data_IF_842432375833
#
_entry.id   IF_842432375833
#
_cell.length_a   1.000
_cell.length_b   1.000
_cell.length_c   1.000
_cell.angle_alpha   90.00
_cell.angle_beta   90.00
_cell.angle_gamma   90.00
#
_symmetry.space_group_name_H-M   'P 1'
#
loop_
_entity.id
_entity.type
_entity.pdbx_description
1 polymer ?
#
# COMPACT_ATOMS: atom_id res chain seq x y z
N UNK A 1 51.21 -40.97 26.25
CA UNK A 1 50.13 -39.71 26.66
C UNK A 1 50.73 -38.51 27.24
N UNK A 2 50.72 -37.70 26.67
CA UNK A 2 51.16 -36.17 26.85
C UNK A 2 50.05 -35.22 26.69
N UNK A 3 49.70 -34.69 27.71
CA UNK A 3 48.42 -33.85 27.55
C UNK A 3 48.69 -32.21 27.89
N UNK A 4 48.36 -32.01 26.41
CA UNK A 4 48.38 -30.72 25.74
C UNK A 4 47.29 -29.51 26.32
N UNK A 5 47.45 -28.50 26.80
CA UNK A 5 46.40 -27.41 27.32
C UNK A 5 45.69 -26.75 26.38
N UNK A 6 44.36 -27.14 26.00
CA UNK A 6 44.01 -26.23 25.27
C UNK A 6 43.76 -24.57 26.14
N UNK A 7 44.63 -24.01 25.46
CA UNK A 7 44.31 -22.29 25.76
C UNK A 7 42.62 -22.10 25.03
N UNK A 8 41.24 -21.44 26.05
CA UNK A 8 40.46 -21.15 24.99
C UNK A 8 40.48 -19.79 25.56
N UNK A 9 40.63 -18.77 23.88
CA UNK A 9 40.77 -17.76 23.84
C UNK A 9 38.94 -17.02 24.03
N UNK A 10 38.56 -16.59 25.07
CA UNK A 10 37.46 -15.86 25.79
C UNK A 10 37.55 -14.78 25.04
N UNK A 11 37.10 -14.89 24.07
CA UNK A 11 36.68 -13.27 23.41
C UNK A 11 35.59 -12.46 23.98
N UNK A 12 35.90 -11.62 24.86
CA UNK A 12 35.16 -10.40 25.70
C UNK A 12 34.78 -10.02 24.56
N UNK A 13 33.59 -9.64 23.79
CA UNK A 13 33.16 -8.42 23.10
C UNK A 13 32.74 -7.24 24.71
N UNK A 14 33.46 -6.83 24.96
CA UNK A 14 32.87 -5.41 25.47
C UNK A 14 31.87 -4.65 24.67
N UNK A 15 30.94 -5.35 24.92
CA UNK A 15 29.30 -4.84 25.00
C UNK A 15 29.76 -2.87 25.33
N UNK A 16 30.45 -1.62 24.81
CA UNK A 16 30.63 -0.81 25.33
C UNK A 16 29.09 -0.34 25.19
N UNK A 17 28.08 -0.33 26.40
CA UNK A 17 27.15 0.67 26.11
C UNK A 17 27.42 2.24 25.50
N UNK A 18 27.33 2.00 24.37
CA UNK A 18 26.97 3.98 23.56
C UNK A 18 26.41 4.26 24.32
N UNK A 19 26.93 5.51 24.52
CA UNK A 19 25.85 6.46 24.90
C UNK A 19 24.89 7.07 23.83
N UNK A 20 23.35 6.85 23.84
CA UNK A 20 22.87 7.13 23.16
C UNK A 20 22.58 8.33 21.98
N UNK A 21 23.47 8.46 21.23
CA UNK A 21 23.46 9.77 20.20
C UNK A 21 21.87 9.77 19.58
N UNK A 22 21.58 11.16 19.45
CA UNK A 22 20.41 11.63 19.08
C UNK A 22 19.94 10.23 17.47
N UNK A 23 18.73 9.69 17.01
CA UNK A 23 18.52 9.12 16.45
C UNK A 23 19.41 9.37 15.05
N UNK A 24 19.91 8.49 14.23
CA UNK A 24 20.24 8.51 12.87
C UNK A 24 18.38 8.74 11.89
N UNK A 25 19.45 9.34 10.93
CA UNK A 25 18.02 9.11 9.48
C UNK A 25 17.38 8.04 9.32
N UNK A 26 16.03 7.34 9.70
CA UNK A 26 15.33 6.66 8.96
C UNK A 26 14.12 6.23 9.50
N UNK A 27 13.87 5.04 9.37
CA UNK A 27 12.45 4.53 9.79
C UNK A 27 12.26 4.00 11.66
N UNK A 28 11.50 4.20 12.08
CA UNK A 28 11.24 3.93 13.40
C UNK A 28 10.07 3.42 13.62
N UNK A 29 9.54 3.22 14.85
CA UNK A 29 8.56 2.72 15.84
C UNK A 29 8.58 3.67 16.99
N UNK A 30 7.66 3.89 17.35
CA UNK A 30 7.69 4.65 18.44
C UNK A 30 6.43 4.38 19.64
N UNK A 31 7.37 4.40 20.76
CA UNK A 31 6.63 3.33 21.93
C UNK A 31 6.42 4.11 22.74
N UNK A 32 5.45 4.71 23.89
CA UNK A 32 5.73 5.29 25.08
C UNK A 32 6.28 4.17 25.95
N UNK A 33 7.36 4.40 27.12
CA UNK A 33 7.87 3.51 28.25
C UNK A 33 6.83 3.01 29.16
N UNK A 34 5.77 3.96 29.34
CA UNK A 34 4.96 4.00 30.52
C UNK A 34 3.72 2.50 30.09
N UNK A 35 3.02 2.80 28.97
CA UNK A 35 2.03 2.23 28.89
C UNK A 35 2.63 1.24 27.40
N UNK A 36 3.59 0.81 26.84
CA UNK A 36 3.82 -0.11 25.77
C UNK A 36 3.23 0.74 24.45
N UNK A 37 2.10 1.91 24.51
CA UNK A 37 1.43 1.26 23.21
C UNK A 37 2.16 2.06 22.19
N UNK A 38 2.05 1.76 20.49
CA UNK A 38 3.00 2.63 19.58
C UNK A 38 2.35 3.93 19.03
N UNK A 39 2.73 4.28 18.49
CA UNK A 39 2.33 5.47 17.92
C UNK A 39 1.73 5.10 16.38
N UNK A 40 0.61 5.49 15.70
CA UNK A 40 0.28 5.54 14.91
C UNK A 40 -0.52 6.68 13.94
N UNK A 41 -0.17 6.94 13.17
CA UNK A 41 -0.52 8.70 12.17
C UNK A 41 -1.78 8.36 11.68
N UNK A 42 -3.20 8.56 11.80
CA UNK A 42 -4.31 7.93 11.46
C UNK A 42 -5.19 9.29 10.14
N UNK A 43 -4.77 10.68 10.70
CA UNK A 43 -5.08 11.88 9.94
C UNK A 43 -3.42 12.53 9.47
N UNK A 44 -3.99 13.83 9.29
CA UNK A 44 -3.57 14.98 8.57
C UNK A 44 -3.86 16.30 9.44
N UNK A 45 -4.68 16.00 10.30
CA UNK A 45 -5.19 17.77 10.74
C UNK A 45 -5.04 17.62 12.49
N UNK A 46 -4.63 18.84 12.63
CA UNK A 46 -4.29 19.34 14.05
C UNK A 46 -3.79 20.97 14.09
N UNK A 47 -3.23 21.28 15.60
CA UNK A 47 -2.75 22.47 16.00
C UNK A 47 -2.41 22.45 17.24
N UNK A 48 -1.41 23.35 17.46
CA UNK A 48 -0.58 23.61 18.65
C UNK A 48 -1.43 25.36 19.07
N UNK A 49 -1.96 25.81 19.97
CA UNK A 49 -2.49 26.44 20.76
C UNK A 49 -1.89 27.34 21.49
N UNK A 50 -0.98 28.26 21.68
CA UNK A 50 0.12 28.71 22.18
C UNK A 50 -0.64 29.64 23.17
N UNK A 51 -1.45 29.89 22.97
CA UNK A 51 -2.39 31.40 23.61
C UNK A 51 -3.35 30.59 24.45
N UNK A 52 -3.79 29.67 24.26
CA UNK A 52 -4.74 28.54 25.45
C UNK A 52 -4.37 27.50 25.76
N UNK A 53 -2.24 27.29 25.71
CA UNK A 53 -1.80 25.96 25.89
C UNK A 53 -2.73 24.73 25.44
N UNK A 54 -2.63 24.82 24.75
CA UNK A 54 -3.51 23.07 24.16
C UNK A 54 -3.32 23.19 22.86
N UNK A 55 -2.84 21.21 23.10
CA UNK A 55 -2.81 20.59 21.58
C UNK A 55 -3.74 19.66 21.19
N UNK A 56 -4.01 19.66 19.81
CA UNK A 56 -4.99 19.12 18.86
C UNK A 56 -4.72 18.03 18.41
N UNK A 57 -4.13 17.27 18.82
CA UNK A 57 -3.10 15.71 18.46
C UNK A 57 -3.60 14.55 18.27
N UNK A 58 -5.17 14.36 17.88
CA UNK A 58 -6.21 13.41 17.87
C UNK A 58 -6.31 13.08 16.08
N UNK A 59 -5.02 13.48 15.39
CA UNK A 59 -4.34 12.75 14.22
C UNK A 59 -3.96 11.48 14.78
N UNK A 60 -2.50 11.78 16.24
CA UNK A 60 -2.39 10.82 16.53
C UNK A 60 -3.20 9.74 17.33
N UNK A 61 -3.11 8.67 17.30
CA UNK A 61 -3.67 7.59 17.87
C UNK A 61 -2.37 6.32 18.76
N UNK A 62 -2.65 6.19 19.73
CA UNK A 62 -1.47 5.14 20.49
C UNK A 62 -2.81 3.50 20.57
N UNK A 63 -1.89 2.70 20.18
CA UNK A 63 -2.73 1.22 20.26
C UNK A 63 -1.12 0.40 21.23
N UNK A 64 -1.54 -0.62 22.06
CA UNK A 64 -0.86 -1.56 22.52
C UNK A 64 -1.04 -3.27 21.84
N UNK A 65 0.18 -3.56 21.47
CA UNK A 65 0.33 -4.99 21.00
C UNK A 65 1.38 -5.06 19.50
N UNK A 66 2.38 -5.53 19.60
CA UNK A 66 3.31 -5.21 18.89
C UNK A 66 3.01 -6.17 17.42
N UNK A 67 2.06 -7.11 17.49
CA UNK A 67 1.22 -7.67 16.07
C UNK A 67 0.54 -6.57 15.69
N UNK A 68 -0.13 -5.54 15.84
CA UNK A 68 -1.07 -4.84 15.54
C UNK A 68 0.26 -3.79 14.85
N UNK A 69 0.92 -3.54 15.39
CA UNK A 69 1.87 -2.42 14.87
C UNK A 69 2.83 -3.04 13.70
N UNK A 70 3.36 -4.31 13.69
CA UNK A 70 4.11 -5.00 12.73
C UNK A 70 3.80 -4.93 11.37
N UNK A 71 2.32 -4.82 10.96
CA UNK A 71 2.40 -5.16 9.95
C UNK A 71 1.73 -3.50 9.40
N UNK A 72 1.17 -2.71 10.04
CA UNK A 72 0.53 -1.42 9.98
C UNK A 72 1.37 -0.16 9.28
N UNK A 73 1.36 0.17 8.28
CA UNK A 73 1.97 1.61 7.77
C UNK A 73 1.42 2.76 8.38
N UNK A 74 0.65 3.07 9.16
CA UNK A 74 0.69 3.87 9.94
C UNK A 74 1.23 4.11 11.06
N UNK A 75 1.92 3.31 11.57
CA UNK A 75 3.08 3.02 12.95
C UNK A 75 4.51 3.29 12.53
N UNK A 76 4.59 3.46 10.82
CA UNK A 76 6.06 3.67 10.56
C UNK A 76 6.14 5.33 10.17
N UNK A 77 7.67 5.85 11.26
CA UNK A 77 7.70 7.10 11.25
C UNK A 77 9.32 7.29 11.01
N UNK A 78 9.10 8.06 9.81
CA UNK A 78 10.73 8.39 9.26
C UNK A 78 10.99 9.89 10.17
N UNK A 79 12.03 9.65 10.92
CA UNK A 79 13.02 10.80 11.27
C UNK A 79 13.63 11.32 10.39
N UNK A 80 13.72 12.43 9.74
CA UNK A 80 14.70 13.58 9.24
C UNK A 80 15.35 13.84 10.20
N UNK A 81 16.56 14.37 10.37
CA UNK A 81 17.10 15.15 10.93
C UNK A 81 17.70 16.68 10.02
N UNK A 82 17.06 17.75 10.87
CA UNK A 82 17.36 18.94 10.70
C UNK A 82 18.34 19.31 11.08
N UNK A 83 18.31 19.90 12.50
CA UNK A 83 19.84 20.75 13.24
C UNK A 83 19.70 20.18 14.70
N UNK A 84 20.91 20.60 14.73
CA UNK A 84 20.89 20.16 16.84
C UNK A 84 20.24 18.63 16.78
N UNK A 85 18.78 19.45 17.87
CA UNK A 85 17.82 17.86 17.75
C UNK A 85 16.13 18.25 17.43
N UNK A 86 16.49 18.32 16.37
CA UNK A 86 15.27 18.99 15.60
C UNK A 86 15.38 17.70 14.11
N UNK A 87 13.81 17.33 14.06
CA UNK A 87 13.82 16.28 13.33
C UNK A 87 12.34 16.88 12.57
N UNK A 88 12.39 16.37 11.22
CA UNK A 88 11.13 16.12 10.50
C UNK A 88 10.48 15.05 10.57
N UNK A 89 9.64 14.67 11.41
CA UNK A 89 8.93 13.44 11.61
C UNK A 89 7.52 12.95 10.63
N UNK A 90 7.65 12.20 9.38
CA UNK A 90 6.49 12.01 8.47
C UNK A 90 6.22 10.52 9.03
N UNK A 91 5.04 10.41 7.92
CA UNK A 91 4.19 8.58 8.35
C UNK A 91 3.06 9.39 7.08
N UNK A 92 2.90 8.23 6.40
CA UNK A 92 1.33 7.85 5.48
C UNK A 92 1.12 8.96 5.05
N UNK A 93 1.84 10.04 4.06
CA UNK A 93 1.54 11.05 3.25
C UNK A 93 1.48 12.43 3.96
N UNK A 94 1.90 12.58 5.68
CA UNK A 94 1.60 13.73 6.19
C UNK A 94 3.13 13.45 7.15
N UNK A 95 2.91 15.02 8.01
CA UNK A 95 4.09 14.72 9.17
C UNK A 95 3.31 15.14 10.13
N UNK A 96 4.52 15.39 11.24
CA UNK A 96 3.92 16.22 12.63
C UNK A 96 4.28 17.69 12.21
N UNK A 97 5.32 18.14 11.37
CA UNK A 97 5.17 19.89 10.89
C UNK A 97 3.78 20.23 10.41
N UNK A 98 3.74 19.39 9.53
CA UNK A 98 1.89 19.45 8.79
C UNK A 98 0.82 19.51 9.50
N UNK A 99 0.79 18.81 10.70
CA UNK A 99 -0.24 18.72 11.65
C UNK A 99 -0.29 19.68 12.48
N UNK A 100 0.76 20.15 13.08
CA UNK A 100 1.08 21.36 14.55
C UNK A 100 1.48 22.27 14.19
N UNK A 101 2.51 22.43 12.55
CA UNK A 101 3.40 23.57 12.14
C UNK A 101 4.48 23.59 13.18
N UNK A 102 5.09 22.80 13.54
CA UNK A 102 6.28 22.65 14.47
C UNK A 102 7.22 21.24 14.26
N UNK A 103 8.20 21.31 13.71
CA UNK A 103 9.01 20.35 13.85
C UNK A 103 9.90 19.67 15.33
N UNK A 104 9.49 18.32 15.83
CA UNK A 104 9.48 17.78 16.88
C UNK A 104 11.03 17.40 17.29
N UNK A 105 11.11 18.01 18.28
CA UNK A 105 12.56 17.96 18.94
C UNK A 105 12.59 16.91 20.09
N UNK A 106 13.71 16.46 20.54
CA UNK A 106 13.79 15.34 20.81
C UNK A 106 15.50 15.29 22.32
N UNK A 107 15.07 14.86 23.00
CA UNK A 107 15.58 15.17 24.26
C UNK A 107 16.62 13.83 24.82
N UNK A 108 17.00 13.24 24.86
CA UNK A 108 17.60 12.14 25.39
C UNK A 108 17.32 12.02 27.07
N UNK A 109 16.92 11.14 27.89
CA UNK A 109 17.02 10.92 28.84
C UNK A 109 18.17 10.16 29.65
N UNK A 110 19.08 11.05 30.34
CA UNK A 110 20.82 10.33 30.44
C UNK A 110 20.52 8.78 31.05
N UNK A 111 19.40 8.91 32.24
CA UNK A 111 19.33 7.92 33.31
C UNK A 111 18.59 6.65 32.43
N UNK A 112 18.05 6.71 31.28
CA UNK A 112 17.53 5.48 30.61
C UNK A 112 18.38 5.34 29.29
N UNK A 113 18.89 4.35 29.17
CA UNK A 113 19.83 4.59 27.50
C UNK A 113 18.45 4.47 26.54
N UNK A 114 18.20 4.98 25.38
CA UNK A 114 17.46 4.87 24.17
C UNK A 114 16.15 5.60 24.15
N UNK A 115 16.04 6.26 25.64
CA UNK A 115 14.59 7.07 25.95
C UNK A 115 15.19 8.47 25.79
N UNK A 116 13.65 9.13 24.99
CA UNK A 116 13.54 10.23 24.25
C UNK A 116 12.04 10.77 24.70
N UNK A 117 12.20 12.45 25.40
CA UNK A 117 11.16 12.89 25.19
C UNK A 117 11.17 13.31 23.75
N UNK A 118 9.58 13.83 23.43
CA UNK A 118 9.30 14.24 22.26
C UNK A 118 8.63 15.74 22.49
N UNK A 119 8.97 17.10 21.93
CA UNK A 119 8.53 18.21 22.57
C UNK A 119 8.67 19.20 21.25
N UNK A 120 7.96 20.40 21.28
CA UNK A 120 8.05 21.81 20.82
C UNK A 120 8.10 23.00 21.93
N UNK A 121 8.71 24.12 21.24
CA UNK A 121 8.55 24.95 22.16
C UNK A 121 8.75 26.27 21.47
N UNK A 122 7.96 27.09 22.37
CA UNK A 122 8.20 29.05 21.87
C UNK A 122 8.20 29.76 22.74
N UNK A 123 9.07 31.07 22.53
CA UNK A 123 9.10 32.29 23.26
C UNK A 123 9.55 31.70 24.74
N UNK A 124 9.76 30.20 24.82
CA UNK A 124 10.27 29.91 26.60
C UNK A 124 8.88 28.69 27.08
N UNK A 125 8.30 28.66 26.12
CA UNK A 125 7.20 27.41 26.89
C UNK A 125 7.61 26.32 25.97
N UNK A 126 7.19 25.26 26.18
CA UNK A 126 7.77 23.66 25.92
C UNK A 126 6.19 22.85 26.19
N UNK A 127 5.89 22.54 24.89
CA UNK A 127 4.93 20.94 24.83
C UNK A 127 5.79 20.06 24.71
N UNK A 128 5.54 18.87 25.63
CA UNK A 128 6.13 17.52 25.73
C UNK A 128 5.13 16.31 25.16
N UNK A 129 5.16 15.81 24.13
CA UNK A 129 4.52 14.64 23.70
C UNK A 129 4.36 13.87 24.53
N UNK A 130 3.26 13.55 25.25
CA UNK A 130 3.28 11.82 25.76
C UNK A 130 1.89 10.75 26.14
N UNK A 131 2.16 10.20 26.17
CA UNK A 131 0.53 8.87 26.26
C UNK A 131 -0.31 9.94 27.01
N UNK A 132 -1.57 10.21 26.49
CA UNK A 132 -2.61 10.77 27.28
C UNK A 132 -3.58 10.58 27.50
N UNK A 133 -3.95 9.35 26.66
CA UNK A 133 -4.97 8.02 27.99
C UNK A 133 -4.19 7.94 29.67
N UNK A 134 -3.05 7.93 29.73
CA UNK A 134 -2.34 7.98 31.28
C UNK A 134 -2.87 6.92 31.84
N UNK A 135 -3.34 5.68 31.14
CA UNK A 135 -3.68 4.26 31.68
C UNK A 135 -3.04 3.11 31.54
N UNK A 136 -2.50 2.31 31.93
CA UNK A 136 -1.77 1.32 31.84
C UNK A 136 -2.48 -0.10 31.50
N UNK A 137 -3.82 0.27 31.51
CA UNK A 137 -4.95 -0.87 31.34
C UNK A 137 -5.22 -0.96 30.55
N UNK A 138 -6.08 -0.26 29.52
CA UNK A 138 -6.68 0.43 27.72
C UNK A 138 -5.92 0.14 27.21
N UNK A 139 -6.03 -0.57 26.09
CA UNK A 139 -5.05 -0.94 24.58
C UNK A 139 -5.09 0.41 23.67
N UNK A 140 -5.94 1.08 23.83
CA UNK A 140 -6.27 2.19 22.74
C UNK A 140 -5.95 3.79 24.23
N UNK A 141 -5.05 4.53 23.10
CA UNK A 141 -4.99 5.41 23.97
C UNK A 141 -5.04 6.83 22.64
N UNK A 142 -4.59 7.94 23.30
CA UNK A 142 -4.53 8.90 22.52
C UNK A 142 -3.01 9.85 22.66
N UNK A 143 -2.48 10.59 21.77
CA UNK A 143 -1.44 11.66 22.17
C UNK A 143 -2.02 12.63 22.70
N UNK A 144 -1.04 12.99 23.65
CA UNK A 144 -1.49 14.17 24.47
C UNK A 144 -0.12 15.09 24.74
N UNK A 145 -0.67 16.48 25.46
CA UNK A 145 0.45 17.11 26.06
C UNK A 145 0.75 17.60 27.46
N UNK A 146 0.11 16.47 28.35
CA UNK A 146 -0.39 17.24 29.32
C UNK A 146 -0.11 15.95 30.40
N UNK A 147 0.74 15.03 30.02
CA UNK A 147 1.41 13.74 30.84
C UNK A 147 2.30 14.40 31.60
N UNK A 148 2.97 13.63 32.41
CA UNK A 148 4.36 13.48 33.53
C UNK A 148 4.78 12.28 33.65
N UNK A 149 6.54 12.19 33.84
CA UNK A 149 7.16 11.48 34.31
C UNK A 149 7.32 10.47 33.00
N UNK A 150 7.36 9.32 33.30
CA UNK A 150 7.27 8.26 32.22
C UNK A 150 5.76 8.06 31.21
N UNK A 151 4.81 8.84 30.98
CA UNK A 151 4.14 8.68 30.56
C UNK A 151 4.70 9.81 29.42
N UNK A 152 5.65 10.99 29.23
CA UNK A 152 6.41 11.88 28.33
C UNK A 152 7.44 10.90 27.87
N UNK A 153 7.72 9.65 28.02
CA UNK A 153 9.63 8.82 27.60
C UNK A 153 8.94 7.80 26.73
N UNK A 154 9.57 7.59 25.29
CA UNK A 154 9.44 7.48 24.56
C UNK A 154 10.69 6.60 23.90
N UNK A 155 10.58 5.13 23.65
CA UNK A 155 11.54 4.13 22.25
C UNK A 155 11.29 4.69 21.60
N UNK A 156 12.51 4.95 20.54
CA UNK A 156 12.38 5.07 19.09
C UNK A 156 13.53 4.24 18.64
N UNK A 157 12.32 2.58 18.22
CA UNK A 157 12.42 1.45 17.71
C UNK A 157 12.88 1.55 16.77
N UNK A 158 14.44 1.61 15.96
CA UNK A 158 14.36 1.59 14.68
C UNK A 158 13.65 -0.10 13.67
N UNK A 159 13.22 0.25 13.02
CA UNK A 159 13.02 -0.68 12.15
C UNK A 159 13.72 -1.42 11.35
N UNK A 160 13.93 -2.86 11.17
CA UNK A 160 15.50 -3.27 10.75
C UNK A 160 15.00 -4.65 9.45
N UNK A 161 15.31 -4.78 8.53
CA UNK A 161 15.28 -6.26 8.01
C UNK A 161 14.86 -7.45 9.40
N UNK A 162 16.01 -7.49 9.73
CA UNK A 162 16.51 -8.64 10.53
C UNK A 162 16.16 -8.24 11.96
N UNK A 163 15.23 -9.10 12.62
CA UNK A 163 15.04 -9.37 14.30
C UNK A 163 13.80 -8.93 14.49
N UNK A 164 13.10 -8.34 15.53
CA UNK A 164 11.92 -8.75 16.13
C UNK A 164 11.10 -7.44 15.54
N UNK A 165 11.55 -6.04 15.09
CA UNK A 165 10.90 -4.72 15.18
C UNK A 165 11.02 -4.80 13.38
N UNK A 166 10.78 -6.00 12.74
CA UNK A 166 10.81 -5.94 11.71
C UNK A 166 9.62 -5.36 10.70
N UNK A 167 9.55 -4.76 9.53
CA UNK A 167 8.50 -4.82 9.03
C UNK A 167 7.64 -5.68 8.32
N UNK A 168 6.42 -6.61 8.40
CA UNK A 168 5.85 -7.73 7.99
C UNK A 168 4.62 -7.66 7.43
N UNK A 169 3.78 -8.08 6.50
CA UNK A 169 2.73 -8.36 6.02
C UNK A 169 1.94 -9.57 6.54
N UNK A 170 0.68 -9.05 7.61
CA UNK A 170 0.10 -10.15 7.38
C UNK A 170 -1.46 -9.79 6.63
N UNK A 171 -1.29 -11.05 5.93
CA UNK A 171 -2.70 -11.03 4.36
C UNK A 171 -3.86 -10.84 5.17
N UNK A 172 -4.88 -10.52 4.53
CA UNK A 172 -6.47 -10.83 4.62
C UNK A 172 -7.29 -11.39 3.71
N UNK A 173 -6.82 -11.87 2.66
CA UNK A 173 -6.96 -12.70 1.80
C UNK A 173 -6.50 -13.68 1.24
N UNK A 174 -7.07 -14.84 1.70
CA UNK A 174 -6.35 -16.17 1.39
C UNK A 174 -7.12 -17.25 -0.13
N UNK A 175 -6.36 -16.86 -1.24
CA UNK A 175 -6.62 -17.85 -2.40
C UNK A 175 -6.21 -19.22 -2.65
N UNK A 176 -6.81 -19.75 -3.33
CA UNK A 176 -5.98 -21.20 -3.45
C UNK A 176 -4.87 -21.25 -4.27
N UNK A 177 -4.54 -19.90 -4.77
CA UNK A 177 -2.75 -19.97 -5.21
C UNK A 177 -1.58 -19.28 -4.12
N UNK A 178 -2.24 -18.61 -3.22
CA UNK A 178 -1.54 -18.26 -1.90
C UNK A 178 -2.29 -17.27 -1.43
N UNK A 179 -1.54 -16.16 -0.50
CA UNK A 179 -2.28 -15.09 0.16
C UNK A 179 -1.74 -13.64 -0.45
N UNK A 180 -2.99 -13.02 -0.32
CA UNK A 180 -2.73 -11.54 -0.87
C UNK A 180 -3.01 -10.36 0.70
N UNK A 181 -2.62 -9.23 0.17
CA UNK A 181 -2.73 -8.35 0.69
C UNK A 181 -2.64 -6.82 -0.23
N UNK A 182 -3.98 -6.14 0.12
CA UNK A 182 -4.45 -4.89 -0.66
C UNK A 182 -3.21 -4.08 -0.12
N UNK A 183 -2.28 -3.13 -0.44
CA UNK A 183 -1.08 -2.67 0.15
C UNK A 183 -0.95 -1.14 -0.22
N UNK A 184 -0.99 0.13 0.76
CA UNK A 184 -0.30 1.19 0.25
C UNK A 184 0.13 1.59 1.39
N UNK A 185 1.70 2.58 1.00
CA UNK A 185 2.68 3.08 2.47
C UNK A 185 3.42 4.23 1.55
N UNK A 186 3.15 4.98 2.42
CA UNK A 186 4.35 6.13 2.02
C UNK A 186 5.76 6.31 1.99
N UNK A 187 6.51 4.66 2.51
CA UNK A 187 7.55 4.88 2.44
C UNK A 187 7.91 3.75 1.09
N UNK A 188 9.36 3.74 0.49
CA UNK A 188 9.55 2.76 -0.31
C UNK A 188 9.91 1.28 0.57
N UNK A 189 9.98 0.72 -0.41
CA UNK A 189 10.21 -1.28 0.03
C UNK A 189 10.64 -1.96 -1.06
N UNK A 190 11.02 -2.97 -0.43
CA UNK A 190 11.46 -4.67 -1.58
C UNK A 190 11.10 -5.15 -0.08
N UNK A 191 10.52 -6.43 -1.33
CA UNK A 191 10.47 -7.62 -0.15
C UNK A 191 11.91 -8.74 0.17
N UNK A 192 12.02 -8.76 1.55
CA UNK A 192 13.06 -9.96 2.21
C UNK A 192 12.65 -10.58 2.02
N UNK A 193 11.63 -11.28 2.72
CA UNK A 193 11.34 -12.58 2.14
C UNK A 193 10.99 -13.06 0.88
N UNK A 194 11.95 -14.26 0.25
CA UNK A 194 11.76 -14.89 -0.91
C UNK A 194 10.83 -15.28 -1.44
N UNK A 195 10.25 -15.41 -2.49
CA UNK A 195 8.81 -15.71 -3.08
C UNK A 195 7.97 -14.68 -3.08
N UNK A 196 8.09 -13.34 -2.56
CA UNK A 196 7.10 -12.44 -2.74
C UNK A 196 7.52 -11.36 -3.31
N UNK A 197 5.86 -10.98 -4.10
CA UNK A 197 6.21 -10.40 -5.46
C UNK A 197 4.70 -9.46 -5.12
N UNK A 198 4.43 -8.39 -5.97
CA UNK A 198 3.80 -7.77 -6.35
C UNK A 198 2.50 -7.34 -7.35
N UNK A 199 1.57 -7.27 -7.52
CA UNK A 199 0.78 -7.21 -8.70
C UNK A 199 0.45 -5.64 -8.93
N UNK A 200 0.08 -5.22 -9.83
CA UNK A 200 -1.13 -3.86 -10.40
C UNK A 200 -1.65 -4.19 -11.08
N UNK A 201 -2.92 -3.36 -11.20
CA UNK A 201 -3.68 -3.54 -12.26
C UNK A 201 -3.68 -2.47 -13.97
N UNK A 202 -2.91 -3.17 -14.63
CA UNK A 202 -2.17 -2.30 -16.23
C UNK A 202 -3.58 -1.76 -17.30
N UNK A 203 -4.56 -2.34 -16.85
CA UNK A 203 -5.72 -2.24 -17.69
C UNK A 203 -7.29 -2.79 -16.78
N UNK A 204 -8.09 -2.35 -17.39
CA UNK A 204 -9.09 -2.48 -17.10
C UNK A 204 -10.35 -2.92 -18.42
N UNK A 205 -11.01 -4.06 -18.52
CA UNK A 205 -11.68 -4.66 -19.37
C UNK A 205 -13.00 -4.43 -19.16
N UNK A 206 -13.64 -3.47 -19.14
CA UNK A 206 -14.87 -3.16 -18.03
C UNK A 206 -16.08 -4.02 -18.96
N UNK A 207 -16.03 -3.95 -20.12
CA UNK A 207 -17.35 -4.51 -21.02
C UNK A 207 -17.19 -6.28 -21.11
N UNK A 208 -16.00 -7.10 -20.57
CA UNK A 208 -16.07 -8.38 -20.33
C UNK A 208 -15.40 -8.40 -18.57
N UNK A 209 -15.63 -8.05 -18.04
CA UNK A 209 -15.30 -8.06 -16.48
C UNK A 209 -13.71 -8.04 -16.25
N UNK A 210 -12.72 -7.45 -16.90
CA UNK A 210 -11.75 -8.03 -16.19
C UNK A 210 -10.69 -7.07 -16.46
N UNK A 211 -9.61 -7.68 -15.10
CA UNK A 211 -8.69 -6.53 -14.72
C UNK A 211 -7.37 -7.23 -14.91
N UNK A 212 -6.16 -6.53 -15.87
CA UNK A 212 -5.54 -6.91 -16.53
C UNK A 212 -4.35 -6.77 -15.42
N UNK A 213 -3.54 -7.82 -15.18
CA UNK A 213 -2.42 -7.58 -13.91
C UNK A 213 -1.16 -7.81 -14.50
N UNK A 214 -0.25 -7.35 -13.61
CA UNK A 214 0.98 -7.49 -13.74
C UNK A 214 1.96 -7.39 -12.62
N UNK A 215 2.66 -8.40 -12.62
CA UNK A 215 3.54 -8.41 -11.60
C UNK A 215 4.77 -7.80 -11.59
N UNK A 216 5.40 -7.03 -10.83
CA UNK A 216 6.60 -6.02 -10.21
C UNK A 216 7.56 -6.39 -8.80
N UNK A 217 8.59 -6.44 -9.00
CA UNK A 217 9.74 -6.32 -7.73
C UNK A 217 10.57 -5.79 -8.51
N UNK A 218 11.78 -5.56 -6.95
CA UNK A 218 12.75 -5.00 -6.60
C UNK A 218 12.23 -3.74 -5.60
N UNK A 219 12.91 -2.58 -5.72
CA UNK A 219 12.36 -1.54 -5.09
C UNK A 219 11.12 -1.08 -5.55
N UNK A 220 9.92 -1.14 -4.58
CA UNK A 220 8.46 -0.63 -5.27
C UNK A 220 8.88 1.13 -4.25
N UNK A 221 8.79 2.38 -5.23
CA UNK A 221 8.69 3.95 -4.73
C UNK A 221 7.27 3.90 -3.74
N UNK A 222 7.46 4.70 -2.92
CA UNK A 222 6.53 5.01 -1.99
C UNK A 222 5.46 5.89 -3.07
N UNK A 223 4.26 5.59 -1.91
CA UNK A 223 3.07 5.96 -2.60
C UNK A 223 2.73 5.14 -3.59
N UNK A 224 3.28 3.89 -3.75
CA UNK A 224 2.75 3.09 -5.17
C UNK A 224 1.66 2.07 -4.72
N UNK A 225 0.15 2.00 -5.06
CA UNK A 225 -0.90 1.49 -4.53
C UNK A 225 -0.80 -0.45 -5.54
N UNK A 226 -0.42 -1.76 -4.74
CA UNK A 226 -0.21 -2.22 -5.02
C UNK A 226 -0.91 -3.65 -4.02
N UNK A 227 -1.25 -5.06 -4.96
CA UNK A 227 -1.31 -6.28 -4.16
C UNK A 227 -0.51 -7.07 -3.86
N UNK A 228 -0.28 -7.04 -2.53
CA UNK A 228 1.07 -7.67 -2.67
C UNK A 228 0.74 -9.71 -2.40
N UNK A 229 1.51 -10.53 -3.07
CA UNK A 229 1.26 -11.69 -2.70
C UNK A 229 2.40 -11.96 -1.95
N UNK A 230 1.76 -12.60 -0.71
CA UNK A 230 2.68 -13.00 0.17
C UNK A 230 2.97 -14.59 0.78
N UNK A 231 3.62 -14.95 0.83
CA UNK A 231 4.41 -15.97 1.46
C UNK A 231 3.63 -16.95 2.33
N UNK A 232 3.33 -16.42 3.75
CA UNK A 232 2.37 -16.99 4.46
C UNK A 232 1.54 -16.17 5.18
N UNK A 233 0.63 -16.98 6.44
CA UNK A 233 -0.44 -16.05 6.40
C UNK A 233 -0.14 -14.97 7.89
N UNK A 234 1.22 -15.11 8.27
CA UNK A 234 2.17 -14.37 9.26
C UNK A 234 3.22 -13.44 9.04
N UNK A 235 2.86 -12.00 9.57
CA UNK A 235 4.24 -10.79 9.19
C UNK A 235 5.37 -11.15 9.01
N UNK A 236 6.03 -12.22 9.79
CA UNK A 236 7.40 -12.97 10.22
C UNK A 236 7.64 -13.62 8.99
N UNK A 237 6.68 -14.47 8.04
CA UNK A 237 6.82 -15.03 6.91
C UNK A 237 7.05 -14.34 5.97
N UNK A 238 6.53 -13.06 5.72
CA UNK A 238 6.70 -11.45 5.03
C UNK A 238 7.14 -10.34 5.12
N UNK A 239 8.45 -10.37 5.31
CA UNK A 239 8.99 -9.62 5.22
C UNK A 239 9.35 -8.26 4.40
N UNK A 240 9.10 -7.23 4.45
CA UNK A 240 9.94 -6.21 3.90
C UNK A 240 11.16 -5.79 4.27
N UNK A 241 12.28 -5.08 3.11
CA UNK A 241 12.89 -4.23 3.80
C UNK A 241 12.35 -2.46 3.54
N UNK A 242 12.23 -1.59 4.57
CA UNK A 242 11.76 -0.70 4.19
C UNK A 242 12.52 0.75 3.59
N UNK A 243 12.72 1.52 2.98
CA UNK A 243 13.61 2.13 2.64
C UNK A 243 13.95 1.92 1.24
N UNK A 244 15.06 2.61 0.75
CA UNK A 244 16.03 2.43 -0.43
C UNK A 244 15.55 3.50 -1.63
N UNK A 245 16.16 3.33 -2.75
CA UNK A 245 15.91 4.01 -4.23
C UNK A 245 15.43 3.22 -5.01
N UNK A 246 14.44 3.46 -5.20
CA UNK A 246 13.42 2.94 -6.80
C UNK A 246 13.86 3.93 -7.72
N UNK A 247 13.83 2.82 -8.78
CA UNK A 247 14.51 3.75 -10.23
C UNK A 247 13.44 3.86 -11.40
N UNK A 248 12.26 3.90 -10.65
CA UNK A 248 10.20 3.78 -11.54
C UNK A 248 9.46 4.03 -11.18
N UNK A 249 8.51 4.98 -11.67
CA UNK A 249 7.36 4.58 -11.52
C UNK A 249 6.68 3.53 -12.21
N UNK A 250 5.60 3.05 -11.64
CA UNK A 250 4.84 1.92 -12.46
C UNK A 250 3.57 2.40 -13.05
N UNK A 251 4.41 2.26 -14.52
CA UNK A 251 3.48 3.20 -15.44
C UNK A 251 1.79 3.01 -15.94
N UNK A 252 0.77 3.19 -15.80
CA UNK A 252 -0.44 2.66 -16.39
C UNK A 252 -1.24 1.79 -15.25
N UNK A 253 -0.80 2.07 -13.87
CA UNK A 253 -1.19 1.70 -12.37
C UNK A 253 -2.53 2.20 -12.40
N UNK A 254 -3.96 1.26 -12.57
CA UNK A 254 -5.54 1.76 -12.00
C UNK A 254 -5.22 1.26 -10.83
N UNK A 255 -4.78 0.78 -9.82
CA UNK A 255 -4.96 1.03 -8.63
C UNK A 255 -4.82 2.43 -7.91
N UNK A 256 -5.30 2.66 -6.97
CA UNK A 256 -4.86 3.62 -6.30
C UNK A 256 -4.99 3.03 -4.95
N UNK A 257 -4.56 4.13 -3.80
CA UNK A 257 -4.34 4.07 -2.35
C UNK A 257 -5.26 5.06 -1.85
N UNK A 258 -5.21 4.40 -0.30
CA UNK A 258 -5.80 5.32 0.58
C UNK A 258 -4.86 5.17 2.20
N UNK A 259 -4.33 6.15 2.53
CA UNK A 259 -4.15 6.84 3.77
C UNK A 259 -4.33 6.70 4.94
N UNK A 260 -5.63 6.87 5.08
CA UNK A 260 -6.56 7.19 6.16
C UNK A 260 -7.59 6.65 6.41
N UNK A 261 -8.39 6.63 7.39
CA UNK A 261 -9.71 5.81 7.61
C UNK A 261 -10.15 6.59 9.12
N UNK A 262 -9.98 8.26 9.23
CA UNK A 262 -10.38 8.33 10.49
C UNK A 262 -12.03 9.29 9.99
N UNK A 263 -12.90 9.25 11.25
CA UNK A 263 -14.01 9.72 11.48
C UNK A 263 -14.56 10.12 12.87
N UNK A 264 -13.59 10.78 13.43
CA UNK A 264 -13.54 11.59 14.49
C UNK A 264 -13.84 13.02 13.95
N UNK A 265 -14.41 13.66 15.24
CA UNK A 265 -15.26 14.65 15.01
C UNK A 265 -14.23 15.91 14.75
N UNK A 266 -14.10 16.73 13.99
CA UNK A 266 -13.22 17.20 13.25
C UNK A 266 -11.96 16.89 12.48
N UNK A 267 -12.02 15.64 12.58
CA UNK A 267 -10.56 15.07 12.44
C UNK A 267 -11.08 13.52 10.97
N UNK A 268 -12.71 14.16 10.33
CA UNK A 268 -12.49 13.36 9.31
C UNK A 268 -11.31 13.46 8.31
N UNK A 269 -10.93 12.36 8.15
CA UNK A 269 -9.88 11.83 7.01
C UNK A 269 -9.82 10.71 6.27
N UNK A 270 -10.61 9.76 5.65
CA UNK A 270 -11.48 9.53 5.07
C UNK A 270 -11.89 9.20 3.69
N UNK A 271 -12.16 8.44 2.64
CA UNK A 271 -12.43 8.10 1.76
C UNK A 271 -13.86 7.13 1.25
N UNK A 272 -14.92 8.20 1.23
CA UNK A 272 -16.33 7.37 0.81
C UNK A 272 -16.13 6.12 -0.48
N UNK A 273 -16.60 4.96 -0.28
CA UNK A 273 -16.32 4.53 -1.27
C UNK A 273 -17.57 4.07 -2.22
N UNK A 274 -17.55 4.26 -3.10
CA UNK A 274 -18.68 4.37 -4.22
C UNK A 274 -18.29 2.90 -5.63
N UNK A 275 -19.67 1.99 -5.60
CA UNK A 275 -19.68 1.45 -6.25
C UNK A 275 -19.57 1.02 -7.52
N UNK A 276 -19.93 2.55 -7.96
CA UNK A 276 -20.10 2.82 -9.31
C UNK A 276 -19.00 2.59 -10.08
N UNK A 277 -17.89 2.93 -9.15
CA UNK A 277 -16.50 3.73 -10.29
C UNK A 277 -15.26 2.25 -9.17
N UNK A 278 -15.43 1.49 -7.92
CA UNK A 278 -14.92 2.29 -7.44
C UNK A 278 -14.45 0.24 -7.23
N UNK A 279 -13.73 -0.98 -7.17
CA UNK A 279 -13.51 -2.38 -6.85
C UNK A 279 -12.81 -2.92 -5.57
N UNK A 280 -12.95 -3.52 -5.06
CA UNK A 280 -12.11 -3.70 -3.90
C UNK A 280 -11.33 -5.49 -3.95
N UNK A 281 -10.53 -5.66 -3.56
CA UNK A 281 -9.76 -6.63 -3.69
C UNK A 281 -10.36 -7.77 -2.88
N UNK A 282 -10.44 -8.87 -3.80
CA UNK A 282 -10.84 -10.03 -3.04
C UNK A 282 -10.82 -11.64 -3.56
N UNK A 283 -10.94 -12.50 -3.09
CA UNK A 283 -10.88 -13.76 -3.22
C UNK A 283 -12.27 -14.16 -3.82
N UNK A 284 -12.45 -14.49 -5.47
CA UNK A 284 -13.42 -15.06 -6.21
C UNK A 284 -14.23 -16.55 -5.27
N UNK A 285 -15.24 -17.08 -6.13
CA UNK A 285 -15.75 -18.38 -5.73
C UNK A 285 -14.76 -19.31 -6.02
N UNK A 286 -14.09 -18.95 -7.56
CA UNK A 286 -13.07 -20.08 -8.14
C UNK A 286 -11.42 -20.09 -7.05
N UNK A 287 -11.49 -19.32 -6.04
CA UNK A 287 -10.50 -19.18 -5.41
C UNK A 287 -9.22 -17.88 -5.46
N UNK A 288 -9.37 -17.49 -6.75
CA UNK A 288 -8.60 -17.16 -7.38
C UNK A 288 -8.52 -15.27 -6.58
N UNK A 289 -7.88 -14.54 -6.85
CA UNK A 289 -7.82 -12.34 -6.63
C UNK A 289 -8.77 -12.63 -7.46
N UNK A 290 -9.81 -11.65 -7.21
CA UNK A 290 -10.43 -10.25 -8.54
C UNK A 290 -10.71 -8.85 -7.75
N UNK A 291 -11.25 -8.20 -8.11
CA UNK A 291 -11.89 -7.35 -7.53
C UNK A 291 -13.30 -7.16 -7.73
N UNK A 292 -14.11 -6.90 -6.17
CA UNK A 292 -15.68 -6.62 -6.39
C UNK A 292 -15.95 -5.74 -5.86
N UNK A 293 -17.22 -5.04 -6.35
CA UNK A 293 -17.84 -4.54 -4.88
C UNK A 293 -18.25 -5.14 -3.64
N UNK A 294 -18.46 -3.82 -2.94
CA UNK A 294 -18.62 -4.03 -1.70
C UNK A 294 -19.45 -3.04 -0.71
N UNK A 295 -20.39 -3.70 0.54
CA UNK A 295 -20.91 -2.79 1.22
C UNK A 295 -20.42 -1.93 2.05
N UNK A 296 -19.27 -1.71 2.35
CA UNK A 296 -18.19 -0.98 2.97
C UNK A 296 -18.65 0.57 2.68
N UNK A 297 -18.88 1.34 3.68
CA UNK A 297 -19.03 2.98 3.83
C UNK A 297 -17.92 3.84 3.07
N UNK A 298 -16.45 3.26 3.73
CA UNK A 298 -15.09 4.50 3.62
C UNK A 298 -14.30 3.19 3.30
N UNK A 299 -13.30 3.24 2.40
CA UNK A 299 -12.31 2.54 2.15
C UNK A 299 -10.91 2.54 3.05
N UNK A 300 -10.75 1.28 3.74
CA UNK A 300 -9.77 0.68 4.48
C UNK A 300 -8.61 1.45 4.64
N UNK A 301 -7.55 2.06 5.20
CA UNK A 301 -6.89 2.69 5.57
C UNK A 301 -5.77 1.79 5.06
N UNK A 302 -4.53 2.35 4.41
CA UNK A 302 -3.11 1.56 3.97
C UNK A 302 -3.47 0.60 2.60
N UNK A 303 -4.62 0.24 2.66
CA UNK A 303 -4.92 -0.21 1.70
C UNK A 303 -5.06 0.23 -0.14
N UNK A 304 -5.39 -0.81 -0.98
CA UNK A 304 -4.96 -0.19 -2.54
C UNK A 304 -6.82 -0.44 -2.67
N UNK A 305 -7.34 0.23 -4.07
CA UNK A 305 -8.40 -0.48 -4.45
C UNK A 305 -8.48 -0.13 -5.76
N UNK A 306 -8.86 -0.84 -6.61
CA UNK A 306 -9.43 -0.45 -8.55
C UNK A 306 -10.03 0.09 -8.98
N UNK A 307 -10.18 1.72 -9.23
CA UNK A 307 -10.91 2.63 -9.87
C UNK A 307 -11.47 1.61 -11.14
N UNK A 308 -12.62 1.84 -11.62
CA UNK A 308 -12.89 1.38 -12.90
C UNK A 308 -13.98 2.63 -13.62
N UNK A 309 -14.21 2.59 -14.93
CA UNK A 309 -15.37 3.08 -15.47
C UNK A 309 -16.80 3.16 -14.70
N UNK A 310 -17.61 4.12 -15.04
CA UNK A 310 -19.22 3.70 -14.86
C UNK A 310 -19.92 2.90 -15.14
N UNK A 311 -20.76 1.91 -14.89
CA UNK A 311 -21.59 0.55 -15.37
C UNK A 311 -20.30 -0.46 -15.81
N UNK A 312 -18.82 -0.77 -15.02
CA UNK A 312 -18.38 -1.63 -14.83
C UNK A 312 -18.82 -3.29 -14.32
N UNK A 313 -18.73 -3.97 -14.72
CA UNK A 313 -19.14 -5.61 -13.61
C UNK A 313 -18.71 -5.21 -12.71
N UNK A 314 -19.68 -5.46 -11.42
CA UNK A 314 -19.61 -5.47 -10.06
C UNK A 314 -18.37 -6.45 -9.59
N UNK A 315 -18.54 -7.53 -10.22
CA UNK A 315 -17.22 -8.55 -10.38
C UNK A 315 -16.05 -8.57 -11.49
N UNK A 316 -15.34 -8.28 -11.07
CA UNK A 316 -13.98 -8.32 -12.08
C UNK A 316 -12.90 -9.67 -11.85
N UNK A 317 -12.57 -10.67 -12.60
CA UNK A 317 -11.75 -11.84 -12.81
C UNK A 317 -10.15 -10.85 -13.42
N UNK A 318 -9.28 -11.62 -12.50
CA UNK A 318 -7.83 -10.90 -12.71
C UNK A 318 -7.56 -11.58 -14.01
N UNK A 319 -6.60 -11.23 -14.91
CA UNK A 319 -6.05 -12.12 -15.97
C UNK A 319 -4.60 -11.56 -16.15
N UNK A 320 -3.58 -12.48 -16.31
CA UNK A 320 -2.46 -11.71 -16.86
C UNK A 320 -2.27 -11.33 -18.12
N UNK A 321 -1.54 -10.50 -18.57
CA UNK A 321 -1.74 -9.88 -20.31
C UNK A 321 -1.89 -11.21 -21.02
N UNK A 322 -0.93 -12.28 -20.94
CA UNK A 322 -1.21 -13.14 -21.87
C UNK A 322 -2.29 -13.95 -21.53
N UNK A 323 -2.83 -14.09 -20.83
CA UNK A 323 -4.22 -15.17 -20.30
C UNK A 323 -5.10 -13.79 -21.50
N UNK A 324 -5.24 -12.68 -21.15
CA UNK A 324 -6.25 -12.09 -21.42
C UNK A 324 -6.13 -11.50 -23.07
N UNK A 325 -4.61 -11.79 -23.57
CA UNK A 325 -4.49 -11.93 -25.30
C UNK A 325 -5.57 -13.12 -25.84
N UNK A 326 -5.44 -13.99 -25.04
CA UNK A 326 -5.23 -15.47 -25.45
C UNK A 326 -6.70 -15.47 -25.04
N UNK A 327 -7.52 -14.93 -24.83
CA UNK A 327 -9.18 -14.71 -24.06
C UNK A 327 -9.80 -13.64 -25.23
N UNK A 328 -8.75 -13.09 -26.02
CA UNK A 328 -9.59 -12.00 -26.98
C UNK A 328 -9.38 -12.96 -28.12
N UNK A 329 -8.39 -13.66 -28.60
CA UNK A 329 -8.07 -14.59 -29.47
C UNK A 329 -9.05 -15.41 -29.44
N UNK A 330 -9.94 -15.78 -28.59
CA UNK A 330 -10.96 -16.62 -28.65
C UNK A 330 -12.75 -16.33 -28.13
N UNK A 331 -12.55 -15.14 -28.33
CA UNK A 331 -14.00 -13.99 -28.10
C UNK A 331 -14.64 -14.71 -29.24
N UNK A 332 -15.80 -14.85 -29.45
CA UNK A 332 -16.54 -15.05 -30.87
C UNK A 332 -16.64 -13.86 -31.97
N UNK A 333 -16.93 -13.90 -33.23
CA UNK A 333 -16.10 -12.51 -33.48
C UNK A 333 -17.64 -11.87 -33.42
N UNK A 334 -17.64 -10.51 -32.96
CA UNK A 334 -18.80 -9.29 -32.74
C UNK A 334 -19.81 -9.42 -33.67
N UNK A 335 -20.97 -9.98 -33.62
CA UNK A 335 -22.00 -9.67 -34.78
C UNK A 335 -22.22 -8.04 -35.21
N UNK A 336 -20.85 -7.25 -35.53
CA UNK A 336 -20.57 -6.00 -35.57
C UNK A 336 -20.45 -6.35 -37.15
N UNK A 337 -20.76 -4.98 -38.14
CA UNK A 337 -20.29 -4.68 -39.38
C UNK A 337 -18.41 -4.26 -39.51
N UNK A 338 -17.84 -5.16 -39.07
CA UNK A 338 -15.95 -4.54 -39.22
C UNK A 338 -15.94 -5.01 -40.85
N UNK A 339 -15.14 -3.99 -41.07
CA UNK A 339 -14.53 -3.77 -42.57
C UNK A 339 -13.35 -4.97 -42.41
N UNK A 340 -13.18 -5.91 -43.54
CA UNK A 340 -12.33 -7.26 -43.49
C UNK A 340 -11.02 -6.78 -43.80
N UNK A 341 -10.12 -6.60 -42.17
CA UNK A 341 -8.66 -6.63 -42.71
C UNK A 341 -8.02 -7.57 -42.23
N UNK A 342 -7.38 -8.39 -43.63
CA UNK A 342 -6.78 -9.20 -43.87
C UNK A 342 -6.67 -11.24 -43.59
N UNK A 343 -6.51 -11.75 -44.55
CA UNK A 343 -5.56 -12.80 -44.74
C UNK A 343 -5.83 -13.73 -45.47
N UNK A 344 -6.86 -13.61 -46.58
CA UNK A 344 -7.07 -14.59 -47.74
C UNK A 344 -7.05 -13.45 -48.92
N UNK A 345 -5.86 -13.77 -49.82
CA UNK A 345 -5.74 -13.36 -50.69
C UNK A 345 -6.86 -13.13 -52.07
N UNK A 346 -7.91 -14.18 -51.99
CA UNK A 346 -9.33 -13.95 -52.58
C UNK A 346 -10.06 -14.43 -51.68
N UNK A 347 -11.38 -13.79 -51.46
CA UNK A 347 -12.86 -14.62 -50.70
C UNK A 347 -13.78 -14.68 -51.53
N UNK A 348 -14.25 -16.02 -51.11
CA UNK A 348 -15.48 -16.17 -51.43
C UNK A 348 -16.47 -15.07 -51.33
N UNK A 349 -17.39 -14.98 -52.33
CA UNK A 349 -18.59 -13.88 -52.03
C UNK A 349 -19.83 -14.79 -52.44
N UNK A 350 -21.18 -14.48 -51.27
CA UNK A 350 -22.36 -15.12 -51.29
C UNK A 350 -22.76 -14.04 -51.28
N UNK A 351 -24.46 -14.06 -51.59
CA UNK A 351 -25.35 -13.47 -51.73
C UNK A 351 -26.37 -13.59 -50.57
N UNK A 352 -27.19 -12.69 -50.13
CA UNK A 352 -28.02 -13.24 -48.77
C UNK A 352 -28.98 -14.34 -48.58
N UNK A 353 -28.74 -15.10 -50.18
CA UNK A 353 -29.40 -16.06 -49.95
C UNK A 353 -28.34 -17.27 -50.12
N UNK A 354 -27.48 -17.17 -49.38
CA UNK A 354 -25.90 -17.95 -49.46
C UNK A 354 -25.59 -18.47 -51.04
N UNK A 355 -25.98 -18.32 -52.24
CA UNK A 355 -25.54 -18.72 -53.36
C UNK A 355 -23.65 -17.91 -53.25
N UNK A 356 -23.28 -18.70 -54.10
CA UNK A 356 -21.82 -18.04 -54.44
C UNK A 356 -22.18 -17.30 -55.32
N UNK A 357 -21.51 -16.35 -55.59
CA UNK A 357 -22.07 -15.09 -56.52
C UNK A 357 -20.34 -14.82 -57.45
N UNK A 358 -19.51 -15.02 -56.44
CA UNK A 358 -17.80 -14.46 -57.09
C UNK A 358 -16.74 -15.21 -56.25
N UNK A 359 -15.58 -14.48 -56.25
CA UNK A 359 -14.72 -14.19 -55.24
C UNK A 359 -13.63 -13.47 -55.92
N UNK A 360 -13.52 -12.60 -54.64
CA UNK A 360 -13.19 -11.45 -54.95
C UNK A 360 -11.58 -11.33 -53.69
N UNK A 361 -10.75 -10.34 -54.01
CA UNK A 361 -9.81 -9.68 -53.19
C UNK A 361 -10.21 -8.61 -52.47
N UNK A 362 -10.88 -7.44 -53.49
CA UNK A 362 -11.38 -6.35 -52.53
C UNK A 362 -12.88 -5.91 -53.17
N UNK A 363 -13.82 -5.16 -52.42
CA UNK A 363 -14.76 -4.53 -52.44
C UNK A 363 -15.67 -3.64 -53.34
N UNK A 364 -14.59 -3.15 -54.02
CA UNK A 364 -14.04 -2.22 -55.25
C UNK A 364 -14.82 -2.64 -56.64
N UNK A 365 -14.87 -3.70 -56.83
CA UNK A 365 -15.92 -4.21 -58.09
C UNK A 365 -16.64 -5.19 -58.12
N UNK A 366 -17.46 -5.26 -56.74
CA UNK A 366 -18.65 -5.71 -56.16
C UNK A 366 -19.85 -4.35 -56.93
N UNK A 367 -20.62 -4.64 -57.26
CA UNK A 367 -21.96 -4.30 -57.69
C UNK A 367 -22.77 -3.60 -56.36
N UNK A 368 -23.19 -2.35 -55.99
CA UNK A 368 -23.65 -2.39 -55.17
C UNK A 368 -24.95 -2.97 -54.47
N UNK A 369 -24.93 -3.66 -53.19
CA UNK A 369 -25.78 -4.67 -52.15
C UNK A 369 -25.42 -5.09 -51.73
N UNK A 370 -25.62 -5.75 -50.92
CA UNK A 370 -25.60 -6.98 -49.09
C UNK A 370 -25.19 -8.07 -49.70
N UNK A 371 -23.83 -8.52 -49.17
CA UNK A 371 -22.93 -9.75 -49.67
C UNK A 371 -22.64 -10.35 -48.57
N UNK A 372 -22.38 -11.80 -48.48
CA UNK A 372 -21.68 -12.38 -46.95
C UNK A 372 -19.95 -12.82 -47.87
N UNK A 373 -19.22 -12.17 -47.27
CA UNK A 373 -17.76 -11.86 -47.92
C UNK A 373 -16.76 -12.42 -46.44
N UNK A 374 -16.32 -13.73 -46.12
CA UNK A 374 -15.29 -13.84 -45.35
C UNK A 374 -16.23 -14.65 -44.30
N UNK A 375 -17.39 -14.78 -43.87
CA UNK A 375 -18.66 -15.35 -42.80
C UNK A 375 -18.73 -14.03 -42.59
N UNK A 376 -18.45 -12.67 -43.62
CA UNK A 376 -19.24 -11.62 -42.54
C UNK A 376 -20.45 -10.59 -43.16
N UNK A 377 -21.51 -10.07 -43.13
CA UNK A 377 -22.11 -9.72 -44.03
C UNK A 377 -21.70 -8.15 -44.62
N UNK A 378 -21.35 -7.76 -45.32
CA UNK A 378 -20.56 -6.41 -46.48
C UNK A 378 -21.86 -5.63 -47.17
N UNK A 379 -22.11 -4.33 -46.68
CA UNK A 379 -22.67 -3.26 -47.49
C UNK A 379 -21.88 -2.96 -48.44
N UNK A 380 -21.81 -2.69 -49.89
CA UNK A 380 -21.52 -2.20 -50.96
C UNK A 380 -22.37 -0.67 -51.18
N UNK A 381 -21.82 0.20 -50.98
CA UNK A 381 -22.36 1.51 -51.46
C UNK A 381 -22.23 1.95 -52.60
N UNK A 382 -23.27 3.05 -53.39
CA UNK A 382 -22.57 3.75 -54.63
C UNK A 382 -21.93 4.42 -54.38
#
# INVERSE_FOLDING_TARGET
MKITPIITLLLLTSATAASAALPADGYYRVKNVMSGRYVYVIDNHGYLDWGATSADLNAIELWKGHENTISDPASVLYFNHIEDSQYDVTAQGTGIHQIIDYYVKLYEIKSEPDTYMLYASKSGMTKYLCDGERSETQDRGVLGDSGEGKWRYWHLEKIETSGDNHFGITPSLEGADGWYEPFYAAFPYSFSSPGMTALYVSHVDAKHGIAVVKETSGTIPAGTPLIIKCNGANAADNRLDIGGTASATLSGNCLKGVYFENTAFKHYSAVAYDPATMRIPAILADGKLGFVTSDIELLPRNKSYLTVPQGCAETLQTMTEDEYKTYLENLPPEAGIDSVTAEKSVYDVYNMLGVKVGDTNSTSNLAPGIYIINHKKVFIGK
#
